data_IF_222484677887
#
_entry.id   IF_222484677887
#
_cell.length_a   1.000
_cell.length_b   1.000
_cell.length_c   1.000
_cell.angle_alpha   90.00
_cell.angle_beta   90.00
_cell.angle_gamma   90.00
#
_symmetry.space_group_name_H-M   'P 1'
#
loop_
_entity.id
_entity.type
_entity.pdbx_description
1 polymer ?
#
# COMPACT_ATOMS: atom_id res chain seq x y z
N UNK A 1 -12.81 -18.02 21.40
CA UNK A 1 -12.66 -19.12 20.46
C UNK A 1 -12.54 -18.21 18.99
N UNK A 2 -13.71 -18.06 18.54
CA UNK A 2 -14.37 -17.78 16.94
C UNK A 2 -13.11 -16.12 16.96
N UNK A 3 -13.40 -15.68 17.94
CA UNK A 3 -12.52 -13.92 18.38
C UNK A 3 -11.53 -14.30 17.58
N UNK A 4 -10.42 -15.18 18.41
CA UNK A 4 -9.04 -15.43 18.35
C UNK A 4 -8.84 -15.96 16.60
N UNK A 5 -9.51 -17.13 16.00
CA UNK A 5 -9.29 -17.45 14.89
C UNK A 5 -9.93 -16.22 13.43
N UNK A 6 -11.24 -14.99 14.00
CA UNK A 6 -11.12 -14.17 12.92
C UNK A 6 -9.98 -13.29 12.79
N UNK A 7 -9.35 -12.75 14.20
CA UNK A 7 -8.33 -12.16 14.29
C UNK A 7 -6.88 -12.71 13.40
N UNK A 8 -6.49 -13.88 13.76
CA UNK A 8 -4.99 -14.64 13.40
C UNK A 8 -5.21 -14.54 11.79
N UNK A 9 -6.42 -15.24 11.37
CA UNK A 9 -7.18 -14.82 9.83
C UNK A 9 -6.69 -13.73 9.12
N UNK A 10 -7.71 -12.72 9.79
CA UNK A 10 -7.32 -11.25 9.38
C UNK A 10 -5.70 -10.76 9.16
N UNK A 11 -5.27 -11.10 10.63
CA UNK A 11 -3.76 -10.66 10.36
C UNK A 11 -2.54 -11.30 9.57
N UNK A 12 -3.25 -12.88 8.72
CA UNK A 12 -2.26 -13.56 7.97
C UNK A 12 -2.86 -12.76 6.22
N UNK A 13 -4.04 -12.73 6.56
CA UNK A 13 -4.59 -11.77 5.08
C UNK A 13 -3.61 -10.31 4.95
N UNK A 14 -3.36 -10.20 5.89
CA UNK A 14 -3.36 -8.60 6.04
C UNK A 14 -1.70 -8.33 6.07
N UNK A 15 -0.88 -9.83 6.63
CA UNK A 15 0.62 -10.00 6.00
C UNK A 15 0.74 -10.41 4.52
N UNK A 16 0.23 -11.15 4.47
CA UNK A 16 0.07 -11.63 2.67
C UNK A 16 -0.01 -10.56 1.62
N UNK A 17 -1.10 -9.46 1.66
CA UNK A 17 -1.43 -7.94 1.31
C UNK A 17 -0.08 -7.20 1.32
N UNK A 18 0.43 -6.84 2.63
CA UNK A 18 1.17 -5.90 2.40
C UNK A 18 2.38 -6.20 2.78
N UNK A 19 3.09 -7.42 2.92
CA UNK A 19 4.27 -7.79 2.70
C UNK A 19 4.92 -8.66 2.15
N UNK A 20 3.72 -10.22 1.88
CA UNK A 20 4.34 -11.03 0.78
C UNK A 20 4.13 -10.83 -0.43
N UNK A 21 2.96 -10.10 -1.12
CA UNK A 21 2.80 -9.55 -2.39
C UNK A 21 3.86 -8.61 -2.68
N UNK A 22 4.98 -7.70 -1.84
CA UNK A 22 4.92 -6.41 -1.82
C UNK A 22 6.46 -7.29 -2.25
N UNK A 23 7.49 -8.23 -1.70
CA UNK A 23 8.85 -8.27 -1.08
C UNK A 23 9.56 -8.74 -2.81
N UNK A 24 9.05 -8.75 -4.08
CA UNK A 24 9.82 -8.53 -5.16
C UNK A 24 9.08 -7.53 -5.91
N UNK A 25 8.75 -6.71 -5.54
CA UNK A 25 8.61 -4.90 -6.20
C UNK A 25 9.18 -3.97 -5.49
N UNK A 26 9.77 -2.86 -6.88
CA UNK A 26 10.10 -2.08 -6.25
C UNK A 26 9.46 -1.31 -4.64
N UNK A 27 10.16 -0.38 -4.11
CA UNK A 27 9.59 0.38 -2.90
C UNK A 27 8.87 1.44 -3.22
N UNK A 28 7.79 1.40 -2.12
CA UNK A 28 6.49 2.15 -2.71
C UNK A 28 5.92 2.62 -1.33
N UNK A 29 5.24 3.55 -1.94
CA UNK A 29 3.71 3.83 -0.59
C UNK A 29 3.14 3.04 0.00
N UNK A 30 3.09 2.88 1.00
CA UNK A 30 2.24 1.76 1.80
C UNK A 30 0.74 1.93 1.24
N UNK A 31 0.41 0.63 0.14
CA UNK A 31 -1.27 0.56 -0.27
C UNK A 31 -1.88 0.63 0.89
N UNK A 32 -2.96 0.85 0.95
CA UNK A 32 -4.41 0.51 2.02
C UNK A 32 -4.94 -0.66 1.65
N UNK A 33 -5.54 -1.70 2.40
CA UNK A 33 -6.48 -2.89 2.25
C UNK A 33 -7.52 -2.33 1.50
N UNK A 34 -7.82 -2.49 0.19
CA UNK A 34 -9.22 -2.64 -0.51
C UNK A 34 -8.73 -1.49 -1.55
N UNK A 35 -8.16 -0.09 -1.43
CA UNK A 35 -7.92 1.43 -1.76
C UNK A 35 -6.44 1.36 -2.25
N UNK A 36 -5.70 0.69 -2.29
CA UNK A 36 -4.55 0.76 -2.78
C UNK A 36 -3.71 2.02 -1.92
N UNK A 37 -3.19 2.92 -3.15
CA UNK A 37 -2.41 4.45 -3.12
C UNK A 37 -3.77 5.49 -3.01
N UNK A 38 -5.21 5.31 -3.69
CA UNK A 38 -5.99 6.32 -4.21
C UNK A 38 -6.60 7.37 -3.21
N UNK A 39 -6.47 7.13 -1.82
CA UNK A 39 -6.75 8.41 -0.62
C UNK A 39 -5.30 8.91 -0.66
N UNK A 40 -4.27 8.36 -0.69
CA UNK A 40 -2.76 9.15 -0.73
C UNK A 40 -3.02 10.40 -2.24
N UNK A 41 -3.26 9.63 -3.06
CA UNK A 41 -3.82 10.40 -4.31
C UNK A 41 -4.58 11.38 -4.43
N UNK A 42 -5.48 11.26 -3.30
CA UNK A 42 -6.43 12.18 -3.56
C UNK A 42 -6.56 13.26 -2.25
N UNK A 43 -5.77 12.81 -1.47
CA UNK A 43 -5.43 13.69 -0.01
C UNK A 43 -4.61 15.38 -0.98
N UNK A 44 -3.42 14.20 -1.66
CA UNK A 44 -3.12 15.53 -2.29
C UNK A 44 -3.00 15.92 -4.01
N UNK A 45 -3.90 17.60 -3.83
CA UNK A 45 -4.19 18.50 -5.06
C UNK A 45 -3.62 18.65 -5.35
N UNK A 46 -2.66 19.07 -6.81
CA UNK A 46 -3.32 18.19 -7.76
C UNK A 46 -2.38 16.68 -7.91
N UNK A 47 -2.92 15.69 -7.87
CA UNK A 47 -2.75 14.30 -7.79
C UNK A 47 -1.11 13.71 -8.57
N UNK A 48 -0.97 14.95 -9.49
CA UNK A 48 0.78 14.77 -9.83
C UNK A 48 2.05 15.20 -8.54
N UNK A 49 1.43 15.89 -7.69
CA UNK A 49 2.03 15.81 -6.39
C UNK A 49 2.37 15.01 -5.81
N UNK A 50 1.52 14.31 -5.85
CA UNK A 50 1.84 12.89 -4.87
C UNK A 50 2.68 12.03 -5.25
N UNK A 51 2.60 11.91 -6.82
CA UNK A 51 3.76 11.15 -7.81
C UNK A 51 5.36 11.75 -7.18
N UNK A 52 5.17 13.53 -7.42
CA UNK A 52 6.23 14.26 -7.14
C UNK A 52 7.00 13.45 -5.75
N UNK A 53 6.60 13.84 -4.59
CA UNK A 53 7.11 13.00 -3.32
C UNK A 53 7.67 11.68 -3.81
N UNK A 54 6.37 11.00 -3.78
CA UNK A 54 6.90 9.72 -4.06
C UNK A 54 8.51 9.67 -4.77
N UNK A 55 8.46 10.02 -5.83
CA UNK A 55 9.72 10.08 -6.96
C UNK A 55 11.04 10.75 -5.83
N UNK A 56 10.91 11.45 -5.25
CA UNK A 56 11.57 12.03 -4.19
C UNK A 56 11.90 11.38 -3.15
N UNK A 57 11.27 10.32 -2.63
CA UNK A 57 10.98 9.20 -1.53
C UNK A 57 11.55 8.33 -1.59
N UNK A 58 11.18 7.64 -2.90
CA UNK A 58 11.49 6.35 -3.63
C UNK A 58 11.90 6.21 -4.84
N UNK A 59 12.89 7.33 -5.00
CA UNK A 59 13.55 7.29 -6.18
C UNK A 59 12.72 6.91 -7.67
N UNK A 60 13.21 7.06 -8.94
CA UNK A 60 12.52 6.67 -10.49
C UNK A 60 11.57 6.15 -10.17
N UNK A 61 11.62 5.12 -9.76
CA UNK A 61 10.90 3.71 -9.87
C UNK A 61 10.56 3.10 -8.63
N UNK A 62 9.06 3.49 -8.72
CA UNK A 62 8.64 2.69 -6.93
C UNK A 62 7.15 2.17 -7.43
N UNK A 63 6.84 1.42 -6.64
CA UNK A 63 5.58 0.92 -6.67
C UNK A 63 4.42 1.71 -6.53
N UNK A 64 3.11 1.63 -6.61
CA UNK A 64 1.97 2.13 -6.44
C UNK A 64 0.77 1.49 -6.72
N UNK A 65 0.09 1.26 -5.51
CA UNK A 65 -1.58 0.32 -6.05
C UNK A 65 -2.40 0.93 -6.25
N UNK A 66 -3.55 0.75 -7.24
CA UNK A 66 -5.15 1.26 -7.63
C UNK A 66 -6.08 0.01 -7.73
N UNK A 67 -6.57 0.22 -6.17
CA UNK A 67 -7.73 -0.71 -6.34
C UNK A 67 -6.80 -2.21 -5.66
#
# INVERSE_FOLDING_TARGET
MIFLLLFTTFGSWLFHELYWKRRTLPPGPTPLPLFGNILALSAEKPGYEAFRKWTKVYGDVFTFWMG
#
